data_IF_922453321377
#
_entry.id   IF_922453321377
#
_cell.length_a   1.000
_cell.length_b   1.000
_cell.length_c   1.000
_cell.angle_alpha   90.00
_cell.angle_beta   90.00
_cell.angle_gamma   90.00
#
_symmetry.space_group_name_H-M   'P 1'
#
loop_
_entity.id
_entity.type
_entity.pdbx_description
1 polymer ?
#
# COMPACT_ATOMS: atom_id res chain seq x y z
N UNK A 1 -8.08 6.66 -14.31
CA UNK A 1 -7.09 5.21 -14.91
C UNK A 1 -8.01 4.36 -14.35
N UNK A 2 -8.10 4.40 -12.92
CA UNK A 2 -8.82 3.36 -12.31
C UNK A 2 -10.57 2.55 -13.31
N UNK A 3 -11.06 3.98 -13.53
CA UNK A 3 -12.32 3.47 -14.75
C UNK A 3 -12.34 3.11 -15.93
N UNK A 4 -11.15 3.51 -16.32
CA UNK A 4 -10.97 3.62 -18.04
C UNK A 4 -10.43 2.11 -18.07
N UNK A 5 -8.79 1.30 -17.27
CA UNK A 5 -8.36 0.30 -17.35
C UNK A 5 -8.55 -0.65 -16.19
N UNK A 6 -9.09 -1.97 -17.03
CA UNK A 6 -9.56 -3.48 -16.46
C UNK A 6 -8.36 -3.35 -15.28
N UNK A 7 -8.79 -3.75 -14.04
CA UNK A 7 -8.17 -3.71 -12.80
C UNK A 7 -7.21 -4.64 -13.01
N UNK A 8 -7.44 -5.27 -13.29
CA UNK A 8 -6.06 -6.52 -13.69
C UNK A 8 -4.90 -5.71 -14.37
N UNK A 9 -5.20 -5.31 -15.33
CA UNK A 9 -4.02 -4.69 -16.33
C UNK A 9 -3.51 -3.40 -15.12
N UNK A 10 -4.18 -2.88 -14.30
CA UNK A 10 -3.87 -1.81 -13.90
C UNK A 10 -3.06 -2.28 -12.61
N UNK A 11 -2.97 -3.28 -12.12
CA UNK A 11 -2.47 -3.33 -10.76
C UNK A 11 -1.16 -3.84 -11.13
N UNK A 12 -0.91 -4.26 -12.60
CA UNK A 12 0.38 -4.77 -12.86
C UNK A 12 1.23 -3.46 -13.10
N UNK A 13 1.08 -2.52 -13.14
CA UNK A 13 1.68 -1.20 -13.04
C UNK A 13 2.25 -1.33 -11.68
N UNK A 14 1.96 -1.49 -10.58
CA UNK A 14 2.36 -1.06 -9.14
C UNK A 14 3.16 -2.59 -8.30
N UNK A 15 4.35 -2.14 -7.62
CA UNK A 15 4.56 -3.23 -6.94
C UNK A 15 3.15 -3.83 -5.89
N UNK A 16 3.97 -5.03 -6.10
CA UNK A 16 2.56 -6.05 -4.80
C UNK A 16 2.76 -6.21 -3.13
N UNK A 17 2.33 -5.67 -2.40
CA UNK A 17 2.91 -5.84 -0.88
C UNK A 17 3.13 -7.22 -0.71
N UNK A 18 3.94 -7.65 0.02
CA UNK A 18 4.40 -8.66 0.67
C UNK A 18 5.31 -9.60 -0.63
N UNK A 19 5.23 -8.95 -2.03
CA UNK A 19 6.10 -9.65 -2.69
C UNK A 19 6.67 -8.96 -3.79
N UNK A 20 7.04 -7.47 -4.36
CA UNK A 20 7.12 -7.28 -5.25
C UNK A 20 8.05 -5.81 -5.18
N UNK A 21 9.58 -5.60 -5.92
CA UNK A 21 9.71 -4.17 -5.38
C UNK A 21 10.28 -3.61 -3.99
N UNK A 22 9.97 -2.39 -4.04
CA UNK A 22 10.09 -1.84 -2.45
C UNK A 22 8.69 -2.13 -1.43
N UNK A 23 7.89 -2.87 -1.77
CA UNK A 23 7.25 -3.73 -0.90
C UNK A 23 7.25 -5.46 -0.38
N UNK A 24 8.15 -5.25 -1.25
CA UNK A 24 8.45 -7.19 -0.90
C UNK A 24 8.28 -7.44 0.96
N UNK A 25 8.81 -6.77 1.47
CA UNK A 25 9.06 -6.73 3.27
C UNK A 25 7.74 -6.61 3.72
N UNK A 26 6.97 -6.04 2.77
CA UNK A 26 5.89 -4.49 3.47
C UNK A 26 4.49 -5.13 3.25
N UNK A 27 3.37 -4.82 3.94
CA UNK A 27 2.21 -4.83 3.59
C UNK A 27 2.07 -6.77 3.41
N UNK A 28 2.46 -7.74 3.59
CA UNK A 28 1.92 -8.64 3.11
C UNK A 28 0.60 -9.46 3.18
N UNK A 29 0.09 -9.68 1.79
CA UNK A 29 -1.31 -10.46 2.09
C UNK A 29 -0.84 -12.01 2.36
N UNK A 30 -2.14 -12.29 2.77
CA UNK A 30 -2.72 -14.04 2.77
C UNK A 30 -3.98 -13.89 2.55
N UNK A 31 -3.98 -15.01 1.21
CA UNK A 31 -3.18 -15.90 0.57
C UNK A 31 -2.79 -14.78 -0.71
N UNK A 32 -3.94 -13.54 -0.84
CA UNK A 32 -3.05 -12.90 -1.91
C UNK A 32 -2.74 -11.26 -1.70
N UNK A 33 -2.09 -10.42 -2.08
CA UNK A 33 -1.68 -9.18 -2.69
C UNK A 33 -2.91 -8.45 -2.08
N UNK A 34 -2.88 -7.44 -0.95
CA UNK A 34 -4.04 -6.56 -0.94
C UNK A 34 -3.56 -5.20 -1.05
N UNK A 35 -2.66 -5.02 -1.27
CA UNK A 35 -1.88 -3.32 -1.56
C UNK A 35 -1.39 -3.41 -3.03
N UNK A 36 -1.47 -2.73 -3.91
CA UNK A 36 -0.99 -2.59 -5.07
C UNK A 36 -0.70 -1.09 -5.29
N UNK A 37 0.94 -0.33 -5.06
CA UNK A 37 1.22 1.27 -4.65
C UNK A 37 2.57 1.32 -4.70
N UNK A 38 2.78 2.09 -5.29
CA UNK A 38 4.09 2.76 -5.82
C UNK A 38 4.57 3.72 -4.46
N UNK A 39 5.85 3.45 -3.98
CA UNK A 39 6.44 3.94 -3.06
C UNK A 39 6.98 5.47 -3.53
N UNK A 40 6.74 6.43 -2.78
CA UNK A 40 7.75 7.62 -2.85
C UNK A 40 8.96 8.38 -1.39
N UNK A 41 10.03 7.61 -1.28
CA UNK A 41 11.30 7.72 -0.68
C UNK A 41 11.67 8.99 -0.25
N UNK A 42 11.76 9.64 0.57
CA UNK A 42 13.24 10.97 0.65
C UNK A 42 13.70 11.03 1.95
N UNK A 43 14.82 11.79 2.18
CA UNK A 43 14.75 12.29 4.09
C UNK A 43 13.42 12.40 4.77
N UNK A 44 13.68 11.60 5.61
CA UNK A 44 12.51 12.04 6.64
C UNK A 44 11.00 12.05 6.74
N UNK A 45 10.68 11.23 4.61
CA UNK A 45 9.91 11.29 4.50
C UNK A 45 9.59 9.46 4.02
N UNK A 46 8.29 8.93 3.92
CA UNK A 46 7.67 8.13 3.40
C UNK A 46 6.18 8.02 3.00
N UNK A 47 6.03 8.21 1.61
CA UNK A 47 4.53 8.13 1.64
C UNK A 47 4.41 6.71 0.19
N UNK A 48 3.24 6.60 0.26
CA UNK A 48 2.76 4.90 -0.43
C UNK A 48 1.21 5.38 -1.05
N UNK A 49 1.38 5.50 -1.89
CA UNK A 49 -0.04 5.85 -3.34
C UNK A 49 -0.49 4.20 -4.16
N UNK A 50 -1.68 4.29 -4.09
CA UNK A 50 -2.76 3.02 -4.79
C UNK A 50 -3.63 2.76 -4.84
N UNK A 51 -3.50 1.44 -4.60
CA UNK A 51 -4.54 0.83 -4.21
C UNK A 51 -4.75 -0.59 -3.03
N UNK A 52 -5.58 -0.70 -2.53
CA UNK A 52 -6.14 -1.67 -1.30
C UNK A 52 -7.21 -2.15 -1.65
N UNK A 53 -7.31 -3.64 -1.76
CA UNK A 53 -8.35 -4.35 -1.90
C UNK A 53 -8.55 -4.65 -0.10
N UNK A 54 -9.84 -4.56 0.08
CA UNK A 54 -10.40 -5.01 1.59
C UNK A 54 -10.76 -6.38 1.49
N UNK A 55 -11.49 -7.05 2.58
CA UNK A 55 -11.76 -8.59 2.73
C UNK A 55 -13.34 -8.52 2.27
N UNK A 56 -13.82 -6.89 2.56
CA UNK A 56 -15.08 -6.96 1.76
C UNK A 56 -15.16 -7.30 0.02
N UNK A 57 -14.26 -7.00 -0.31
CA UNK A 57 -13.86 -6.82 -2.15
C UNK A 57 -13.77 -5.24 -2.80
N UNK A 58 -14.11 -4.98 -1.98
CA UNK A 58 -14.12 -3.09 -2.30
C UNK A 58 -12.67 -2.99 -2.72
N UNK A 59 -12.17 -1.58 -3.56
CA UNK A 59 -11.31 -1.16 -4.09
C UNK A 59 -11.30 0.15 -3.30
N UNK A 60 -10.18 0.52 -2.26
CA UNK A 60 -10.42 1.90 -2.01
C UNK A 60 -8.80 2.07 -2.58
N UNK A 61 -9.02 3.64 -2.88
CA UNK A 61 -7.57 4.10 -3.99
C UNK A 61 -7.35 5.11 -3.05
N UNK A 62 -6.11 5.34 -2.69
CA UNK A 62 -5.34 5.97 -1.09
C UNK A 62 -4.42 6.59 -2.08
N UNK A 63 -3.84 7.84 -1.01
CA UNK A 63 -2.71 8.41 -1.14
C UNK A 63 -2.01 8.57 0.33
N UNK A 64 -1.39 7.74 1.42
CA UNK A 64 -1.13 7.75 2.63
C UNK A 64 0.29 8.07 2.48
N UNK A 65 0.80 9.68 3.32
CA UNK A 65 1.67 10.42 3.20
C UNK A 65 2.21 10.65 4.70
N UNK A 66 3.74 10.51 4.89
CA UNK A 66 4.31 10.94 6.05
C UNK A 66 5.43 11.79 5.98
N UNK A 67 5.14 12.80 5.85
CA UNK A 67 6.52 13.75 5.90
C UNK A 67 6.85 14.42 7.45
N UNK A 68 8.44 14.47 6.95
CA UNK A 68 9.02 15.00 8.07
C UNK A 68 8.72 14.37 9.77
N UNK A 69 8.63 13.01 9.31
CA UNK A 69 9.29 12.25 10.57
C UNK A 69 10.37 12.15 11.18
N UNK A 70 10.64 12.04 12.80
CA UNK A 70 12.31 11.94 13.20
C UNK A 70 12.26 10.52 13.38
N UNK A 71 11.33 9.80 13.23
CA UNK A 71 11.87 8.34 13.75
C UNK A 71 12.44 7.53 12.22
N UNK A 72 12.83 6.09 12.94
CA UNK A 72 13.18 5.44 11.72
C UNK A 72 12.10 4.93 10.75
N UNK A 73 12.51 5.18 9.26
CA UNK A 73 11.30 4.75 8.03
C UNK A 73 10.80 3.10 8.64
N UNK A 74 11.37 1.94 9.22
CA UNK A 74 10.80 1.20 9.34
C UNK A 74 9.58 1.43 10.41
N UNK A 75 9.43 2.04 11.92
CA UNK A 75 8.52 2.79 12.41
C UNK A 75 7.67 2.76 12.09
N UNK A 76 7.92 4.15 10.92
CA UNK A 76 6.83 4.71 10.05
C UNK A 76 5.72 3.34 9.24
N UNK A 77 6.90 2.98 8.78
CA UNK A 77 6.24 1.57 8.04
C UNK A 77 5.37 0.74 8.86
N UNK A 78 5.42 0.22 10.09
CA UNK A 78 4.79 -0.91 10.92
C UNK A 78 3.99 0.55 11.44
N UNK A 79 3.74 0.79 11.47
CA UNK A 79 2.44 1.74 12.09
C UNK A 79 1.23 1.93 10.76
N UNK A 80 1.90 2.06 9.58
CA UNK A 80 0.95 2.21 8.12
C UNK A 80 0.25 1.22 8.04
N UNK A 81 1.39 -0.28 8.39
CA UNK A 81 0.52 -1.33 7.93
C UNK A 81 -0.13 -1.88 9.01
N UNK A 82 -0.16 -1.35 10.24
CA UNK A 82 -1.08 -1.76 11.12
C UNK A 82 -2.60 -0.85 10.97
N UNK A 83 -2.25 0.17 10.13
CA UNK A 83 -4.01 1.72 9.53
C UNK A 83 -4.03 0.37 8.43
N UNK A 84 -3.45 0.43 7.57
CA UNK A 84 -3.78 -0.15 6.00
C UNK A 84 -5.08 -1.98 6.65
N UNK A 85 -4.36 -2.56 7.58
CA UNK A 85 -4.89 -4.23 8.14
C UNK A 85 -6.22 -3.45 8.55
N UNK A 86 -6.22 -2.57 9.40
CA UNK A 86 -7.90 -2.32 10.08
C UNK A 86 -8.41 -2.11 8.51
N UNK A 87 -8.12 -0.43 7.67
CA UNK A 87 -8.84 -0.48 6.86
C UNK A 87 -9.34 -1.31 5.76
N UNK A 88 -8.55 -2.87 5.91
CA UNK A 88 -8.74 -3.89 4.85
C UNK A 88 -10.02 -4.62 5.77
N UNK A 89 -9.53 -4.56 7.12
CA UNK A 89 -10.41 -5.72 7.31
C UNK A 89 -12.33 -5.33 7.99
N UNK A 90 -12.34 -3.35 7.90
CA UNK A 90 -13.24 -3.42 8.39
C UNK A 90 -13.93 -2.78 7.32
N UNK A 91 -13.86 -2.36 5.75
CA UNK A 91 -14.51 -1.74 4.65
C UNK A 91 -14.76 -3.04 4.07
#
# INVERSE_FOLDING_TARGET
LYSNIPKERLFLFFPEGGQSGTLEDWYPGDPNPYIYAKTGSLGNNHNLSGYLITKSGKTLIFSFMNNHFMESSSEIKKRMQGIFERIRDTY
#
